data_IF_034932246723
#
_entry.id   IF_034932246723
#
_cell.length_a   1.000
_cell.length_b   1.000
_cell.length_c   1.000
_cell.angle_alpha   90.00
_cell.angle_beta   90.00
_cell.angle_gamma   90.00
#
_symmetry.space_group_name_H-M   'P 1'
#
loop_
_entity.id
_entity.type
_entity.pdbx_description
1 polymer ?
#
# COMPACT_ATOMS: atom_id res chain seq x y z
N UNK A 1 -42.81 26.44 43.19
CA UNK A 1 -41.66 27.64 43.53
C UNK A 1 -40.45 26.95 43.43
N UNK A 2 -39.90 26.60 41.74
CA UNK A 2 -38.89 25.41 41.59
C UNK A 2 -37.36 27.07 41.81
N UNK A 3 -36.79 26.45 42.71
CA UNK A 3 -35.19 26.84 43.56
C UNK A 3 -34.73 27.18 42.33
N UNK A 4 -33.77 28.02 41.49
CA UNK A 4 -32.64 28.14 41.17
C UNK A 4 -31.16 27.16 40.75
N UNK A 5 -31.01 26.21 40.64
CA UNK A 5 -29.79 25.88 40.48
C UNK A 5 -28.75 26.57 40.54
N UNK A 6 -27.58 26.96 41.47
CA UNK A 6 -26.63 27.72 41.65
C UNK A 6 -25.16 27.26 40.78
N UNK A 7 -25.31 27.80 39.97
CA UNK A 7 -23.82 27.77 39.14
C UNK A 7 -23.09 27.90 40.01
N UNK A 8 -22.27 26.72 40.39
CA UNK A 8 -21.04 26.93 41.31
C UNK A 8 -19.53 27.10 40.48
N UNK A 9 -19.64 28.81 40.32
CA UNK A 9 -18.26 29.06 39.74
C UNK A 9 -17.26 28.78 40.43
N UNK A 10 -16.42 27.45 38.82
CA UNK A 10 -15.31 27.07 39.17
C UNK A 10 -13.92 28.55 39.30
N UNK A 11 -13.12 28.41 40.66
CA UNK A 11 -12.53 29.50 40.81
C UNK A 11 -11.82 29.54 40.14
N UNK A 12 -10.79 30.73 40.18
CA UNK A 12 -10.28 31.03 39.25
C UNK A 12 -8.64 30.25 38.89
N UNK A 13 -8.33 29.71 40.38
CA UNK A 13 -7.33 28.90 40.60
C UNK A 13 -7.34 27.32 39.90
N UNK A 14 -8.85 26.74 39.69
CA UNK A 14 -9.02 25.62 39.28
C UNK A 14 -9.02 25.95 37.68
N UNK A 15 -9.44 26.86 37.30
CA UNK A 15 -9.20 27.15 35.64
C UNK A 15 -7.52 27.01 35.08
N UNK A 16 -6.92 27.63 36.05
CA UNK A 16 -5.48 27.71 35.72
C UNK A 16 -5.35 26.75 35.70
N UNK A 17 -5.40 25.92 36.61
CA UNK A 17 -4.53 24.13 37.19
C UNK A 17 -5.49 23.64 36.11
N UNK A 18 -6.50 23.84 35.74
CA UNK A 18 -6.98 22.94 34.57
C UNK A 18 -6.23 23.21 32.77
N UNK A 19 -5.89 24.15 33.04
CA UNK A 19 -5.51 25.22 32.11
C UNK A 19 -3.88 24.41 31.49
N UNK A 20 -3.64 24.65 32.63
CA UNK A 20 -1.66 24.20 32.87
C UNK A 20 -2.00 22.56 32.77
N UNK A 21 -2.59 22.23 33.27
CA UNK A 21 -3.27 20.11 32.90
C UNK A 21 -3.40 19.79 31.72
N UNK A 22 -4.60 20.69 31.26
CA UNK A 22 -4.68 20.10 29.54
C UNK A 22 -3.47 20.68 28.92
N UNK A 23 -2.77 21.63 29.07
CA UNK A 23 -1.89 22.49 28.03
C UNK A 23 -0.31 21.45 28.23
N UNK A 24 -0.32 21.14 29.26
CA UNK A 24 0.72 19.58 29.61
C UNK A 24 0.26 18.71 29.41
N UNK A 25 -0.73 18.44 29.38
CA UNK A 25 -1.41 17.11 28.68
C UNK A 25 -0.87 17.01 27.15
N UNK A 26 -1.74 17.84 26.87
CA UNK A 26 -1.72 18.52 25.06
C UNK A 26 0.03 18.43 24.33
N UNK A 27 0.53 18.72 25.14
CA UNK A 27 2.37 19.02 24.89
C UNK A 27 2.78 17.49 24.74
N UNK A 28 2.38 17.07 26.08
CA UNK A 28 2.86 15.76 26.16
C UNK A 28 2.81 14.40 25.22
N UNK A 29 1.10 14.53 24.91
CA UNK A 29 0.62 13.74 23.86
C UNK A 29 0.95 13.88 22.66
N UNK A 30 0.93 15.19 22.61
CA UNK A 30 1.30 15.78 20.73
C UNK A 30 2.71 15.58 20.79
N UNK A 31 3.45 15.33 21.60
CA UNK A 31 5.28 15.05 21.37
C UNK A 31 5.32 13.50 21.10
N UNK A 32 4.20 12.95 21.93
CA UNK A 32 4.23 11.46 21.86
C UNK A 32 3.85 10.81 20.25
N UNK A 33 2.54 11.24 20.23
CA UNK A 33 2.23 11.46 18.54
C UNK A 33 3.17 11.89 17.61
N UNK A 34 4.00 12.91 17.60
CA UNK A 34 4.45 13.10 16.77
C UNK A 34 5.92 12.54 16.82
N UNK A 35 6.23 11.74 17.81
CA UNK A 35 6.96 10.42 17.93
C UNK A 35 6.99 8.98 17.18
N UNK A 36 5.38 8.72 17.45
CA UNK A 36 5.33 7.82 16.79
C UNK A 36 4.73 8.00 14.97
N UNK A 37 4.63 9.14 15.19
CA UNK A 37 4.16 9.40 13.49
C UNK A 37 5.68 9.23 12.75
N UNK A 38 6.34 10.25 13.10
CA UNK A 38 7.79 10.12 12.73
C UNK A 38 8.85 8.83 12.63
N UNK A 39 8.56 8.11 13.69
CA UNK A 39 8.52 6.78 13.71
C UNK A 39 8.12 5.64 12.35
N UNK A 40 7.02 6.06 12.39
CA UNK A 40 6.07 5.05 11.40
C UNK A 40 6.15 5.81 10.00
N UNK A 41 6.94 6.80 9.89
CA UNK A 41 7.00 7.30 8.50
C UNK A 41 6.05 8.29 8.07
N UNK A 42 5.10 8.87 9.19
CA UNK A 42 3.49 9.85 8.90
C UNK A 42 4.05 11.05 8.42
N UNK A 43 5.15 11.68 8.38
CA UNK A 43 5.41 12.95 8.33
C UNK A 43 6.36 13.16 6.69
N UNK A 44 5.88 13.27 5.69
CA UNK A 44 6.49 13.28 4.40
C UNK A 44 7.67 14.22 4.36
N UNK A 45 8.82 13.81 3.55
CA UNK A 45 9.60 15.01 3.63
C UNK A 45 9.05 16.26 2.53
N UNK A 46 9.69 16.97 2.60
CA UNK A 46 9.59 18.53 1.51
C UNK A 46 8.88 17.93 -0.05
N UNK A 47 10.38 17.14 -0.13
CA UNK A 47 10.32 16.90 -1.64
C UNK A 47 11.02 15.42 -1.63
N UNK A 48 11.12 14.91 -2.81
CA UNK A 48 11.15 13.15 -2.97
C UNK A 48 12.33 13.13 -3.31
N UNK A 49 13.47 12.20 -2.30
CA UNK A 49 14.95 12.28 -2.35
C UNK A 49 15.28 11.80 -3.76
N UNK A 50 14.54 11.22 -4.61
CA UNK A 50 14.61 10.96 -6.03
C UNK A 50 13.53 11.01 -6.73
N UNK A 51 13.48 11.36 -8.16
CA UNK A 51 12.55 11.66 -9.09
C UNK A 51 12.48 10.25 -9.78
N UNK A 52 10.86 9.91 -9.54
CA UNK A 52 9.92 9.21 -9.63
C UNK A 52 9.92 9.03 -11.66
N UNK A 53 11.15 8.71 -12.04
CA UNK A 53 11.35 7.86 -13.61
C UNK A 53 10.87 6.50 -14.14
N UNK A 54 9.65 6.73 -15.00
CA UNK A 54 9.19 5.17 -15.76
C UNK A 54 9.64 5.67 -17.09
N UNK A 55 10.10 4.40 -18.07
CA UNK A 55 10.42 4.67 -19.38
C UNK A 55 10.08 3.62 -19.52
N UNK A 56 8.81 3.12 -19.98
CA UNK A 56 7.98 2.13 -20.09
C UNK A 56 8.85 1.54 -21.99
N UNK A 57 9.06 -0.05 -21.64
CA UNK A 57 9.43 -0.68 -22.43
C UNK A 57 8.70 -0.55 -24.26
N UNK A 58 7.20 -0.07 -23.96
CA UNK A 58 6.71 0.46 -24.86
C UNK A 58 5.58 1.52 -24.85
N UNK A 59 5.37 2.39 -25.59
CA UNK A 59 5.19 3.21 -25.48
C UNK A 59 3.67 3.56 -25.39
N UNK A 60 2.72 2.57 -25.58
CA UNK A 60 1.30 2.50 -25.42
C UNK A 60 0.88 1.57 -24.52
N UNK A 61 1.28 0.98 -23.43
CA UNK A 61 1.67 -0.21 -22.59
C UNK A 61 2.24 0.07 -21.43
N UNK A 62 1.87 -0.53 -20.54
CA UNK A 62 2.02 -0.55 -19.18
C UNK A 62 2.29 -1.88 -18.56
N UNK A 63 3.31 -2.49 -18.20
CA UNK A 63 3.28 -4.25 -17.54
C UNK A 63 4.16 -3.94 -16.40
N UNK A 64 3.47 -4.43 -15.17
CA UNK A 64 3.95 -4.19 -14.36
C UNK A 64 3.67 -5.76 -13.59
N UNK A 65 4.54 -5.79 -12.13
CA UNK A 65 3.95 -6.39 -11.18
C UNK A 65 4.03 -5.60 -10.10
N UNK A 66 2.83 -6.64 -9.02
CA UNK A 66 2.50 -6.00 -8.13
C UNK A 66 2.84 -6.90 -6.84
N UNK A 67 3.00 -6.85 -5.70
CA UNK A 67 3.58 -7.79 -4.81
C UNK A 67 3.89 -7.14 -3.52
N UNK A 68 3.42 -7.66 -2.22
CA UNK A 68 3.43 -7.14 -0.54
C UNK A 68 4.08 -8.71 -0.30
N UNK A 69 4.37 -8.00 1.41
CA UNK A 69 5.14 -9.13 2.41
C UNK A 69 5.97 -10.68 2.09
N UNK A 70 6.62 -9.88 0.91
CA UNK A 70 8.11 -10.21 1.08
C UNK A 70 9.20 -10.17 1.57
N UNK A 71 10.18 -9.85 1.95
CA UNK A 71 11.28 -9.69 2.87
C UNK A 71 11.63 -10.58 3.94
N UNK A 72 11.54 -11.73 3.44
CA UNK A 72 11.21 -12.90 4.29
C UNK A 72 13.22 -14.05 3.89
N UNK A 73 13.44 -13.61 3.08
CA UNK A 73 14.76 -14.05 2.69
C UNK A 73 14.66 -15.99 2.27
N UNK A 74 13.20 -16.59 2.76
CA UNK A 74 13.29 -17.93 2.18
C UNK A 74 12.97 -18.66 1.41
N UNK A 75 13.07 -19.98 0.95
CA UNK A 75 12.54 -20.27 -0.24
C UNK A 75 11.71 -19.92 -1.22
N UNK A 76 10.12 -19.87 -0.12
CA UNK A 76 8.78 -19.46 -1.46
C UNK A 76 9.07 -18.20 -1.80
N UNK A 77 9.77 -16.97 -1.13
CA UNK A 77 10.07 -15.61 -1.63
C UNK A 77 11.04 -15.76 -3.04
N UNK A 78 12.21 -16.81 -2.66
CA UNK A 78 13.09 -16.67 -3.99
C UNK A 78 12.72 -18.00 -5.42
N UNK A 79 11.41 -18.68 -4.88
CA UNK A 79 10.85 -19.44 -5.25
C UNK A 79 9.71 -18.12 -6.37
N UNK A 80 9.13 -17.61 -6.13
CA UNK A 80 8.07 -16.25 -6.16
C UNK A 80 8.66 -15.22 -7.52
N UNK A 81 10.04 -14.93 -7.04
CA UNK A 81 10.93 -13.78 -7.54
C UNK A 81 11.44 -14.62 -8.85
N UNK A 82 11.90 -16.52 -8.92
CA UNK A 82 11.91 -16.91 -10.31
C UNK A 82 10.53 -17.00 -11.11
N UNK A 83 9.51 -17.20 -10.70
CA UNK A 83 8.26 -17.04 -11.22
C UNK A 83 8.17 -15.87 -12.10
N UNK A 84 8.28 -14.35 -10.92
CA UNK A 84 7.95 -13.08 -11.62
C UNK A 84 9.20 -13.12 -12.95
N UNK A 85 10.76 -13.37 -12.74
CA UNK A 85 11.33 -13.17 -13.67
C UNK A 85 11.16 -14.09 -15.03
N UNK A 86 10.10 -15.13 -15.18
CA UNK A 86 9.62 -15.89 -16.32
C UNK A 86 8.33 -15.42 -16.67
N UNK A 87 7.45 -14.63 -15.93
CA UNK A 87 6.38 -13.90 -16.38
C UNK A 87 7.15 -12.61 -16.97
N UNK A 88 8.49 -11.70 -16.47
CA UNK A 88 8.71 -10.73 -17.20
C UNK A 88 9.51 -11.47 -18.59
N UNK A 89 10.30 -12.40 -18.48
CA UNK A 89 11.01 -12.79 -19.79
C UNK A 89 9.61 -13.24 -20.79
N UNK A 90 8.22 -13.38 -20.79
CA UNK A 90 7.69 -13.77 -21.60
C UNK A 90 6.52 -12.30 -21.96
N UNK A 91 6.04 -11.51 -20.90
CA UNK A 91 5.32 -10.39 -21.74
C UNK A 91 6.27 -9.26 -21.35
N UNK A 92 7.22 -9.44 -21.15
CA UNK A 92 8.47 -7.61 -20.70
C UNK A 92 7.46 -7.60 -19.03
N UNK A 93 8.43 -6.13 -18.28
CA UNK A 93 7.99 -5.79 -17.61
C UNK A 93 8.93 -4.58 -17.26
N UNK A 94 7.88 -3.43 -16.53
CA UNK A 94 8.72 -1.89 -16.41
C UNK A 94 9.03 -2.03 -15.25
N UNK A 95 7.73 -2.15 -14.36
CA UNK A 95 8.75 -2.01 -12.92
C UNK A 95 7.76 -3.18 -12.09
N UNK A 96 7.76 -2.90 -10.94
CA UNK A 96 7.77 -3.73 -9.54
C UNK A 96 6.76 -2.97 -7.97
N UNK A 97 5.73 -3.01 -8.25
CA UNK A 97 5.20 -2.20 -6.87
C UNK A 97 5.14 -3.31 -5.68
N UNK A 98 5.83 -2.58 -4.71
CA UNK A 98 6.43 -3.60 -3.61
C UNK A 98 5.10 -3.22 -2.27
N UNK A 99 3.72 -3.70 -1.90
CA UNK A 99 2.61 -3.61 -1.02
C UNK A 99 3.31 -3.30 0.15
N UNK A 100 4.31 -3.41 0.60
CA UNK A 100 4.79 -2.96 2.16
C UNK A 100 4.93 -4.66 2.79
N UNK A 101 5.84 -4.06 3.97
CA UNK A 101 6.13 -5.35 4.74
C UNK A 101 7.33 -6.33 3.91
N UNK A 102 8.40 -5.03 3.41
CA UNK A 102 9.40 -5.73 2.87
C UNK A 102 10.79 -6.21 3.90
N UNK A 103 10.93 -6.05 4.62
CA UNK A 103 11.15 -6.84 5.18
C UNK A 103 11.34 -7.14 6.79
N UNK A 104 10.75 -8.87 6.92
CA UNK A 104 10.40 -9.31 8.37
C UNK A 104 11.79 -9.79 9.45
N UNK A 105 11.49 -9.65 10.02
CA UNK A 105 10.59 -9.34 11.18
C UNK A 105 10.15 -8.18 11.32
N UNK A 106 11.13 -7.12 11.59
CA UNK A 106 10.58 -5.83 11.95
C UNK A 106 11.08 -5.05 11.26
N UNK A 107 11.22 -4.99 9.56
CA UNK A 107 12.20 -4.07 8.87
C UNK A 107 13.56 -4.23 9.34
N UNK A 108 14.66 -3.10 8.49
CA UNK A 108 15.65 -2.66 8.61
C UNK A 108 16.44 -1.37 9.79
N UNK A 109 17.70 -1.69 10.31
CA UNK A 109 18.13 -0.50 11.74
C UNK A 109 18.74 -0.06 10.62
N UNK A 110 19.26 0.17 9.53
CA UNK A 110 20.30 1.12 9.31
C UNK A 110 20.14 0.57 7.66
N UNK A 111 20.57 1.40 7.09
CA UNK A 111 20.84 1.50 5.32
C UNK A 111 22.02 0.48 4.93
N UNK A 112 23.02 -0.14 6.23
CA UNK A 112 23.95 -0.93 5.58
C UNK A 112 23.53 -2.23 6.39
N UNK A 113 21.90 -2.32 6.58
CA UNK A 113 21.33 -3.69 7.30
C UNK A 113 21.53 -4.47 5.72
N UNK A 114 22.29 -5.91 6.36
CA UNK A 114 22.53 -6.89 5.34
C UNK A 114 21.31 -7.61 4.59
N UNK A 115 20.25 -7.27 5.88
CA UNK A 115 18.37 -7.51 5.03
C UNK A 115 18.44 -6.83 3.81
N UNK A 116 18.91 -5.90 3.31
CA UNK A 116 18.78 -5.36 1.80
C UNK A 116 19.50 -6.23 1.06
N UNK A 117 20.32 -6.83 1.19
CA UNK A 117 21.44 -7.16 0.16
C UNK A 117 20.56 -8.82 0.28
N UNK A 118 20.30 -9.47 1.64
CA UNK A 118 19.98 -10.89 1.46
C UNK A 118 18.80 -11.53 0.94
N UNK A 119 17.50 -10.37 0.90
CA UNK A 119 15.84 -10.18 1.12
C UNK A 119 15.96 -9.32 0.13
N UNK A 120 15.71 -8.85 -0.22
CA UNK A 120 15.70 -7.95 -1.67
C UNK A 120 16.34 -8.01 -2.93
N UNK A 121 18.20 -7.28 -3.05
CA UNK A 121 19.05 -6.99 -3.86
C UNK A 121 19.40 -8.93 -4.87
N UNK A 122 19.60 -9.60 -3.58
CA UNK A 122 20.09 -11.13 -4.46
C UNK A 122 19.04 -11.63 -4.59
N UNK A 123 17.39 -11.40 -4.26
CA UNK A 123 16.52 -12.28 -4.39
C UNK A 123 15.93 -11.84 -6.27
N UNK A 124 16.10 -10.57 -6.24
CA UNK A 124 16.08 -9.91 -7.33
C UNK A 124 16.47 -9.68 -8.19
N UNK A 125 17.69 -9.98 -8.29
CA UNK A 125 19.02 -9.95 -9.16
C UNK A 125 18.50 -9.74 -10.54
N UNK A 126 17.84 -10.95 -11.00
CA UNK A 126 17.37 -10.98 -12.30
C UNK A 126 16.51 -10.16 -12.75
N UNK A 127 15.88 -9.51 -11.80
CA UNK A 127 14.91 -8.91 -13.03
C UNK A 127 15.49 -7.47 -13.61
N UNK A 128 15.95 -6.90 -12.56
CA UNK A 128 16.72 -5.03 -12.86
C UNK A 128 15.78 -4.30 -13.21
N UNK A 129 14.96 -4.70 -12.70
CA UNK A 129 13.50 -3.34 -12.67
C UNK A 129 13.48 -2.75 -11.33
N UNK A 130 12.92 -1.37 -11.71
CA UNK A 130 12.81 -0.72 -10.47
C UNK A 130 11.69 -1.14 -9.67
N UNK A 131 11.72 -1.49 -7.87
CA UNK A 131 10.68 -1.84 -7.40
C UNK A 131 10.40 -0.39 -6.50
N UNK A 132 9.30 -0.30 -6.95
CA UNK A 132 8.46 0.99 -5.70
C UNK A 132 7.94 0.44 -4.81
N UNK A 133 8.35 0.75 -3.70
CA UNK A 133 7.99 0.07 -2.86
C UNK A 133 7.30 1.38 -1.33
N UNK A 134 6.07 0.73 -0.97
CA UNK A 134 5.14 1.44 0.30
C UNK A 134 5.88 0.74 1.52
N UNK A 135 5.44 0.82 2.58
CA UNK A 135 6.23 0.30 3.71
C UNK A 135 4.76 -0.17 4.91
N UNK A 136 4.91 -1.42 5.41
CA UNK A 136 4.15 -2.49 6.18
C UNK A 136 4.19 -1.95 7.63
N UNK A 137 3.17 -2.65 8.12
CA UNK A 137 3.59 -2.66 9.66
C UNK A 137 4.61 -3.53 10.27
N UNK A 138 5.14 -4.16 9.19
CA UNK A 138 6.74 -4.37 10.22
C UNK A 138 7.66 -3.67 9.85
N UNK A 139 7.69 -3.13 8.54
CA UNK A 139 8.56 -2.00 8.36
C UNK A 139 8.77 -1.23 9.47
N UNK A 140 7.28 -0.53 9.59
CA UNK A 140 7.34 0.67 11.27
C UNK A 140 8.18 0.16 12.18
N UNK A 141 8.61 -1.15 12.52
CA UNK A 141 8.81 -1.22 13.89
C UNK A 141 10.22 -0.84 14.12
N UNK A 142 11.43 -0.58 13.21
CA UNK A 142 12.84 -0.44 13.07
C UNK A 142 12.25 0.92 12.12
N UNK A 143 13.61 1.43 11.82
CA UNK A 143 14.35 2.86 10.96
C UNK A 143 13.69 2.43 9.50
N UNK A 144 12.47 3.67 9.16
CA UNK A 144 11.86 3.68 8.35
C UNK A 144 12.57 4.53 7.10
N UNK A 145 13.48 5.39 7.54
CA UNK A 145 14.00 6.35 7.04
C UNK A 145 15.39 5.62 6.51
N UNK A 146 16.02 4.58 6.62
CA UNK A 146 16.80 3.64 5.81
C UNK A 146 16.30 2.97 4.77
N UNK A 147 14.78 2.81 4.73
CA UNK A 147 14.32 2.31 3.88
C UNK A 147 14.39 2.86 2.66
N UNK A 148 13.87 4.73 2.68
CA UNK A 148 14.22 5.61 2.40
C UNK A 148 15.68 5.80 1.30
N UNK A 149 16.49 6.24 2.48
CA UNK A 149 17.78 6.87 1.98
C UNK A 149 18.55 4.82 0.98
N UNK A 150 17.61 4.26 1.50
CA UNK A 150 18.43 3.34 0.73
C UNK A 150 18.45 3.22 -0.88
N UNK A 151 17.60 3.91 -1.28
CA UNK A 151 16.78 4.51 -2.97
C UNK A 151 18.18 5.01 -3.42
N UNK A 152 18.98 5.95 -2.54
CA UNK A 152 19.90 6.76 -3.15
C UNK A 152 21.32 5.36 -3.28
N UNK A 153 21.44 4.29 -3.14
CA UNK A 153 22.46 3.66 -2.81
C UNK A 153 21.60 2.03 -4.20
N UNK A 154 20.90 1.66 -3.78
CA UNK A 154 20.18 0.63 -5.52
C UNK A 154 19.76 1.50 -6.65
N UNK A 155 20.24 0.52 -7.43
CA UNK A 155 19.64 0.91 -8.87
C UNK A 155 17.98 0.13 -9.19
N UNK A 156 17.97 -0.42 -8.29
CA UNK A 156 16.56 -1.01 -8.25
C UNK A 156 15.33 -0.70 -7.43
N UNK A 157 15.95 -0.64 -6.12
CA UNK A 157 15.16 0.27 -4.94
C UNK A 157 14.85 1.39 -5.15
N UNK A 158 13.18 1.42 -4.88
CA UNK A 158 12.90 3.10 -5.33
C UNK A 158 11.49 3.43 -4.11
N UNK A 159 11.80 3.86 -3.26
CA UNK A 159 11.38 4.50 -2.29
C UNK A 159 11.37 6.06 -1.76
N UNK A 160 10.81 6.72 -2.65
CA UNK A 160 11.24 8.41 -3.00
C UNK A 160 10.53 9.28 -1.82
N UNK A 161 9.52 8.53 -1.34
CA UNK A 161 8.83 9.35 0.48
C UNK A 161 8.34 8.16 0.79
N UNK A 162 7.47 8.56 2.19
CA UNK A 162 6.94 7.72 2.75
C UNK A 162 5.80 7.45 1.96
N UNK A 163 5.32 8.38 1.58
CA UNK A 163 3.90 8.44 0.22
C UNK A 163 4.15 9.11 -0.93
N UNK A 164 3.96 8.76 -2.22
CA UNK A 164 4.27 8.97 -3.21
C UNK A 164 3.19 9.01 -4.71
N UNK A 165 3.03 9.97 -5.72
CA UNK A 165 2.43 9.44 -6.45
C UNK A 165 3.08 9.71 -7.72
N UNK A 166 3.09 8.90 -8.99
CA UNK A 166 3.51 8.76 -10.49
C UNK A 166 2.90 8.53 -11.10
N UNK A 167 2.81 9.47 -12.66
CA UNK A 167 2.04 8.98 -13.64
C UNK A 167 2.71 8.76 -14.44
N UNK A 168 2.14 7.81 -15.76
CA UNK A 168 2.28 7.89 -16.53
C UNK A 168 1.57 8.26 -17.94
N UNK A 169 1.58 7.85 -19.33
CA UNK A 169 0.58 7.34 -19.87
C UNK A 169 -0.56 7.04 -19.94
N UNK A 170 -0.65 5.97 -19.43
CA UNK A 170 -1.62 4.64 -19.40
C UNK A 170 -2.17 4.87 -17.91
N UNK A 171 -1.37 5.22 -16.62
CA UNK A 171 -1.72 5.04 -15.18
C UNK A 171 -1.51 6.10 -14.52
N UNK A 172 -2.45 6.44 -13.72
CA UNK A 172 -1.74 7.82 -12.38
C UNK A 172 -1.52 6.52 -10.87
N UNK A 173 -0.35 6.45 -10.38
CA UNK A 173 -0.40 5.64 -9.22
C UNK A 173 -0.17 6.79 -7.62
N UNK A 174 -1.18 5.98 -6.68
CA UNK A 174 -0.52 6.47 -5.25
C UNK A 174 0.10 5.07 -4.34
N UNK A 175 1.05 5.38 -4.21
CA UNK A 175 1.48 4.78 -2.82
C UNK A 175 1.25 5.54 -1.75
N UNK A 176 0.38 4.62 -1.01
CA UNK A 176 0.35 4.75 0.59
C UNK A 176 1.08 4.06 1.83
N UNK A 177 1.33 4.86 2.57
CA UNK A 177 1.78 4.38 4.23
C UNK A 177 0.60 4.14 4.90
N UNK A 178 -0.31 3.18 4.56
CA UNK A 178 -1.38 3.06 5.45
C UNK A 178 -1.46 2.83 6.87
N UNK A 179 0.39 2.79 7.72
CA UNK A 179 0.42 2.47 8.99
C UNK A 179 -0.63 4.33 9.03
N UNK A 180 -0.07 5.00 8.28
CA UNK A 180 -0.62 6.47 9.26
C UNK A 180 -2.05 6.84 9.41
N UNK A 181 -2.54 7.72 9.84
CA UNK A 181 -4.13 7.84 9.81
C UNK A 181 -4.25 9.21 8.75
N UNK A 182 -3.49 9.65 8.42
CA UNK A 182 -3.31 11.18 7.59
C UNK A 182 -3.31 10.93 5.79
N UNK A 183 -3.09 9.29 5.82
CA UNK A 183 -2.42 8.99 4.44
C UNK A 183 -4.18 9.10 3.39
N UNK A 184 -5.51 8.79 3.73
CA UNK A 184 -6.24 8.42 3.44
C UNK A 184 -6.60 10.47 3.20
N UNK A 185 -6.96 11.49 3.93
CA UNK A 185 -7.07 12.82 3.60
C UNK A 185 -5.96 13.03 2.48
N UNK A 186 -4.82 12.74 2.60
CA UNK A 186 -4.03 13.37 1.53
C UNK A 186 -3.90 12.84 0.33
N UNK A 187 -4.69 11.40 0.29
CA UNK A 187 -4.97 10.99 -1.25
C UNK A 187 -6.40 11.73 -1.71
N UNK A 188 -6.67 11.97 -0.77
CA UNK A 188 -8.05 12.46 -1.03
C UNK A 188 -8.00 14.46 -1.86
N UNK A 189 -7.30 14.58 -1.44
CA UNK A 189 -6.62 16.04 -2.03
C UNK A 189 -5.81 16.09 -3.09
N UNK A 190 -5.05 14.69 -3.34
CA UNK A 190 -4.42 14.19 -4.34
C UNK A 190 -5.27 14.53 -5.73
N UNK A 191 -6.11 13.52 -4.95
CA UNK A 191 -7.52 13.14 -6.31
C UNK A 191 -8.04 14.25 -6.59
N UNK A 192 -8.49 15.46 -5.93
CA UNK A 192 -9.44 16.25 -6.05
C UNK A 192 -8.42 17.13 -7.32
N UNK A 193 -7.19 17.35 -6.41
CA UNK A 193 -6.21 18.08 -7.91
C UNK A 193 -6.59 17.13 -9.28
N UNK A 194 -5.93 16.52 -9.35
CA UNK A 194 -6.49 16.06 -10.23
C UNK A 194 -7.38 15.68 -11.22
N UNK A 195 -8.54 15.06 -10.60
CA UNK A 195 -10.10 15.07 -11.24
C UNK A 195 -10.18 16.52 -11.79
N UNK A 196 -9.66 18.03 -11.10
CA UNK A 196 -9.88 19.29 -11.19
C UNK A 196 -9.28 19.46 -12.49
N UNK A 197 -7.67 18.94 -13.24
CA UNK A 197 -7.17 18.86 -14.04
C UNK A 197 -7.52 18.26 -15.18
N UNK A 198 -8.33 17.17 -15.17
CA UNK A 198 -9.01 16.05 -15.83
C UNK A 198 -10.25 16.53 -16.76
N UNK A 199 -10.93 17.24 -15.94
CA UNK A 199 -11.96 17.77 -16.62
C UNK A 199 -12.03 18.57 -17.87
N UNK A 200 -10.40 18.90 -18.27
CA UNK A 200 -10.41 19.51 -19.74
C UNK A 200 -10.46 18.72 -20.41
N UNK A 201 -10.00 17.69 -20.44
CA UNK A 201 -10.37 16.42 -21.68
C UNK A 201 -11.11 14.79 -21.23
N UNK A 202 -11.97 14.93 -21.07
CA UNK A 202 -12.62 13.62 -20.61
C UNK A 202 -12.07 12.02 -21.48
N UNK A 203 -12.15 12.46 -22.49
CA UNK A 203 -11.84 11.24 -23.48
C UNK A 203 -10.48 10.09 -23.19
N UNK A 204 -9.58 10.62 -22.44
CA UNK A 204 -8.42 10.70 -22.36
C UNK A 204 -7.62 10.35 -20.78
N UNK A 205 -8.94 10.14 -19.57
CA UNK A 205 -8.09 9.50 -18.62
C UNK A 205 -7.19 8.06 -18.21
N UNK A 206 -6.70 8.00 -17.82
CA UNK A 206 -5.48 7.42 -17.54
C UNK A 206 -6.58 6.41 -16.42
N UNK A 207 -5.98 5.48 -16.27
CA UNK A 207 -6.31 4.22 -14.97
C UNK A 207 -5.63 4.81 -13.43
N UNK A 208 -6.49 4.58 -12.73
CA UNK A 208 -6.25 5.08 -11.25
C UNK A 208 -6.26 3.93 -10.16
N UNK A 209 -4.72 4.44 -10.01
CA UNK A 209 -4.03 3.31 -9.51
C UNK A 209 -3.85 3.42 -7.95
N UNK A 210 -4.44 2.92 -6.70
CA UNK A 210 -4.24 3.27 -5.38
C UNK A 210 -3.31 2.22 -5.02
N UNK A 211 -2.38 2.03 -4.27
CA UNK A 211 -1.50 0.49 -3.52
C UNK A 211 -1.04 1.10 -2.05
N UNK A 212 -1.43 0.29 -1.20
CA UNK A 212 -0.89 0.68 -0.22
C UNK A 212 -0.34 -0.82 0.73
N UNK A 213 -0.57 -0.94 2.10
CA UNK A 213 -0.17 -2.23 2.83
C UNK A 213 -1.36 -2.65 3.00
N UNK A 214 -2.24 -2.35 3.88
CA UNK A 214 -3.57 -2.68 4.76
C UNK A 214 -4.69 -3.12 3.70
N UNK A 215 -5.08 -4.04 3.93
CA UNK A 215 -6.24 -4.35 2.49
C UNK A 215 -7.47 -3.62 3.17
N UNK A 216 -8.63 -3.22 2.72
CA UNK A 216 -9.84 -2.51 3.15
C UNK A 216 -11.05 -3.58 3.25
N UNK A 217 -10.70 -4.58 2.19
CA UNK A 217 -11.63 -5.72 1.77
C UNK A 217 -11.01 -7.05 2.15
N UNK A 218 -11.08 -8.10 3.04
CA UNK A 218 -10.18 -9.05 3.07
C UNK A 218 -10.89 -10.69 3.84
N UNK A 219 -10.68 -11.42 2.50
CA UNK A 219 -11.24 -12.50 3.63
C UNK A 219 -9.70 -13.27 4.11
N UNK A 220 -8.78 -12.91 4.40
CA UNK A 220 -7.63 -13.32 4.98
C UNK A 220 -7.95 -13.28 6.84
N UNK A 221 -7.09 -13.60 7.39
CA UNK A 221 -7.15 -13.45 8.91
C UNK A 221 -7.42 -12.40 9.73
N UNK A 222 -6.93 -11.26 8.88
CA UNK A 222 -7.17 -9.95 9.44
C UNK A 222 -8.79 -9.16 9.20
N UNK A 223 -9.18 -10.04 8.17
CA UNK A 223 -11.18 -9.92 7.60
C UNK A 223 -11.04 -7.92 6.83
N UNK A 224 -11.80 -7.68 6.88
CA UNK A 224 -12.41 -6.22 6.46
C UNK A 224 -11.82 -5.03 7.32
N UNK A 225 -11.31 -4.30 7.47
CA UNK A 225 -11.08 -2.80 8.23
C UNK A 225 -12.74 -2.88 8.65
N UNK A 226 -13.13 -2.09 9.75
CA UNK A 226 -14.13 -1.93 10.57
C UNK A 226 -14.68 -1.08 9.29
N UNK A 227 -15.98 -0.89 10.13
CA UNK A 227 -17.10 -0.38 8.99
C UNK A 227 -16.93 1.14 9.47
N UNK A 228 -16.69 2.08 10.03
CA UNK A 228 -16.09 3.16 9.85
C UNK A 228 -14.94 3.37 8.95
N UNK A 229 -14.26 2.98 9.50
CA UNK A 229 -12.88 2.89 8.29
C UNK A 229 -12.65 2.72 7.17
N UNK A 230 -14.01 1.44 6.53
CA UNK A 230 -14.04 1.27 5.21
C UNK A 230 -14.89 2.36 5.25
N UNK A 231 -16.06 2.85 5.64
CA UNK A 231 -16.57 3.55 4.78
C UNK A 231 -16.65 5.08 4.43
N UNK A 232 -15.18 5.27 5.06
CA UNK A 232 -14.23 6.79 4.77
C UNK A 232 -13.58 6.29 3.69
N UNK A 233 -12.65 4.89 3.69
CA UNK A 233 -12.54 4.91 2.06
C UNK A 233 -12.76 4.83 1.10
N UNK A 234 -13.90 3.98 1.44
CA UNK A 234 -14.92 3.75 0.20
C UNK A 234 -15.33 5.27 -0.23
N UNK A 235 -15.97 5.94 0.47
CA UNK A 235 -16.06 7.75 -0.04
C UNK A 235 -14.85 8.23 -0.94
N UNK A 236 -13.64 8.03 -0.34
CA UNK A 236 -12.96 8.73 -1.32
C UNK A 236 -12.55 7.76 -2.59
N UNK A 237 -12.39 6.63 -2.48
CA UNK A 237 -11.64 5.93 -3.46
C UNK A 237 -12.92 5.59 -4.88
N UNK A 238 -14.18 4.79 -4.31
CA UNK A 238 -15.42 4.79 -5.32
C UNK A 238 -15.50 5.90 -6.32
N UNK A 239 -15.74 5.72 -7.47
CA UNK A 239 -15.72 6.63 -8.47
C UNK A 239 -14.70 7.24 -9.19
N UNK A 240 -13.83 7.12 -8.32
CA UNK A 240 -12.12 7.70 -8.36
C UNK A 240 -11.30 6.84 -8.67
N UNK A 241 -11.00 6.10 -8.42
CA UNK A 241 -9.79 4.96 -8.01
C UNK A 241 -10.76 3.67 -9.13
N UNK A 242 -9.59 3.20 -9.77
CA UNK A 242 -10.29 1.37 -10.56
C UNK A 242 -9.91 0.54 -9.59
N UNK A 243 -8.63 0.69 -9.62
CA UNK A 243 -7.76 -0.37 -8.64
C UNK A 243 -7.30 -0.18 -7.68
N UNK A 244 -7.19 -0.56 -6.12
CA UNK A 244 -6.89 -0.62 -4.56
C UNK A 244 -6.09 -1.76 -4.59
N UNK A 245 -4.18 -1.64 -4.46
CA UNK A 245 -3.90 -2.89 -4.18
C UNK A 245 -3.03 -2.98 -2.83
N UNK A 246 -3.32 -4.28 -2.14
CA UNK A 246 -3.12 -4.54 -0.67
C UNK A 246 -2.05 -5.11 -0.86
N UNK A 247 -1.01 -5.86 0.54
CA UNK A 247 -0.67 -6.85 0.96
C UNK A 247 -1.08 -7.16 2.45
N UNK A 248 -0.65 -7.23 3.37
CA UNK A 248 -1.14 -7.68 4.41
C UNK A 248 -1.44 -9.35 5.12
N UNK A 249 -2.56 -9.46 4.23
CA UNK A 249 -3.28 -10.95 4.14
C UNK A 249 -2.44 -11.82 3.48
N UNK A 250 -1.61 -12.56 4.41
CA UNK A 250 -0.78 -13.78 3.47
C UNK A 250 -1.17 -14.41 2.08
N UNK A 251 -2.25 -14.02 0.88
CA UNK A 251 -3.22 -14.43 0.21
C UNK A 251 -3.06 -13.72 -1.19
N UNK A 252 -3.54 -14.21 -2.52
CA UNK A 252 -3.82 -13.20 -3.20
C UNK A 252 -5.50 -13.55 -3.36
N UNK A 253 -6.49 -12.42 -3.29
CA UNK A 253 -7.83 -12.16 -3.49
C UNK A 253 -8.22 -11.22 -4.62
N UNK A 254 -9.66 -11.30 -5.28
CA UNK A 254 -10.42 -10.14 -5.55
C UNK A 254 -11.50 -9.67 -4.90
N UNK A 255 -11.25 -8.62 -5.03
CA UNK A 255 -13.07 -8.13 -4.30
C UNK A 255 -13.46 -7.41 -4.75
N UNK A 256 -15.08 -6.98 -5.03
CA UNK A 256 -16.08 -5.96 -5.83
C UNK A 256 -16.58 -5.72 -5.21
N UNK A 257 -16.73 -4.73 -4.49
CA UNK A 257 -17.80 -4.38 -3.63
C UNK A 257 -19.40 -4.39 -4.43
N UNK A 258 -19.82 -4.10 -4.06
CA UNK A 258 -21.53 -3.88 -4.00
C UNK A 258 -22.11 -2.11 -4.84
N UNK A 259 -22.06 -2.21 -6.21
CA UNK A 259 -22.27 -1.13 -6.98
C UNK A 259 -21.05 -0.17 -6.70
N UNK A 260 -20.01 -1.02 -6.57
CA UNK A 260 -18.49 -0.16 -6.71
C UNK A 260 -17.84 -0.69 -8.47
N UNK A 261 -17.27 0.89 -8.88
CA UNK A 261 -16.50 0.73 -9.62
C UNK A 261 -15.41 0.35 -9.81
N UNK A 262 -14.48 0.03 -8.55
CA UNK A 262 -13.32 0.07 -8.33
C UNK A 262 -13.26 -1.39 -7.73
N UNK A 263 -12.19 -2.16 -8.36
CA UNK A 263 -11.88 -3.43 -7.72
C UNK A 263 -10.51 -3.53 -6.66
N UNK A 264 -10.57 -4.60 -5.90
CA UNK A 264 -9.71 -4.72 -4.77
C UNK A 264 -9.03 -6.02 -4.84
N UNK A 265 -8.03 -5.84 -4.68
CA UNK A 265 -7.08 -6.88 -5.11
C UNK A 265 -5.70 -7.06 -3.79
N UNK A 266 -5.76 -8.11 -3.19
CA UNK A 266 -4.48 -8.34 -2.33
C UNK A 266 -3.61 -9.18 -2.95
N UNK A 267 -2.68 -8.93 -3.13
CA UNK A 267 -1.47 -9.94 -3.36
C UNK A 267 -0.36 -9.80 -2.92
N UNK A 268 -0.60 -10.17 -1.44
CA UNK A 268 -0.09 -10.30 0.00
C UNK A 268 0.31 -11.85 -0.07
N UNK A 269 1.56 -12.22 -1.08
CA UNK A 269 1.58 -13.93 -0.84
C UNK A 269 3.50 -13.92 -1.60
N UNK A 270 3.62 -12.97 -1.43
CA UNK A 270 5.25 -12.36 -1.98
C UNK A 270 6.29 -13.35 -0.91
N UNK A 271 6.10 -13.89 -0.01
CA UNK A 271 6.93 -14.98 0.48
C UNK A 271 6.93 -15.13 1.93
N UNK A 272 5.97 -14.48 2.84
CA UNK A 272 5.23 -14.72 4.01
C UNK A 272 4.00 -15.81 4.07
N UNK A 273 3.72 -16.66 4.69
CA UNK A 273 3.02 -17.29 4.58
C UNK A 273 1.99 -17.18 6.10
N UNK A 274 0.70 -17.95 6.14
CA UNK A 274 -0.13 -18.12 7.65
C UNK A 274 0.99 -18.79 8.54
N UNK A 275 0.54 -18.57 9.93
CA UNK A 275 1.26 -18.99 10.69
C UNK A 275 1.10 -20.57 11.00
N UNK A 276 0.24 -21.07 10.14
CA UNK A 276 -0.13 -22.52 10.19
C UNK A 276 -1.18 -22.95 8.87
N UNK A 277 -0.99 -24.13 8.15
CA UNK A 277 -1.89 -24.61 7.35
C UNK A 277 -3.52 -24.00 7.58
N UNK A 278 -4.07 -24.66 9.10
CA UNK A 278 -5.22 -24.50 9.86
C UNK A 278 -5.59 -22.82 9.48
N UNK A 279 -4.63 -21.85 10.02
CA UNK A 279 -5.01 -20.45 9.15
C UNK A 279 -5.16 -19.91 8.22
N UNK A 280 -4.64 -21.02 7.21
CA UNK A 280 -4.17 -20.75 5.64
C UNK A 280 -6.24 -21.14 5.06
N UNK A 281 -6.73 -22.11 5.84
CA UNK A 281 -8.18 -22.51 5.93
C UNK A 281 -9.34 -21.45 6.68
N UNK A 282 -8.73 -20.75 7.35
CA UNK A 282 -9.95 -19.90 8.24
C UNK A 282 -10.26 -18.47 7.35
N UNK A 283 -10.75 -18.85 6.22
CA UNK A 283 -11.32 -17.23 5.66
C UNK A 283 -12.27 -16.87 6.44
N UNK A 284 -12.16 -15.80 6.57
CA UNK A 284 -13.17 -14.65 6.92
C UNK A 284 -14.30 -14.57 5.84
N UNK A 285 -15.31 -13.92 6.51
CA UNK A 285 -16.24 -13.43 5.15
C UNK A 285 -16.15 -11.86 4.81
N UNK A 286 -15.79 -11.45 3.92
CA UNK A 286 -15.70 -10.14 3.30
C UNK A 286 -17.55 -9.65 3.20
N UNK A 287 -17.19 -8.26 3.55
CA UNK A 287 -18.84 -8.02 3.31
C UNK A 287 -19.22 -7.57 1.94
N UNK A 288 -17.79 -7.26 0.62
CA UNK A 288 -17.79 -7.55 -0.32
C UNK A 288 -17.90 -8.64 -1.37
N UNK A 289 -18.45 -8.48 -2.36
CA UNK A 289 -18.07 -9.64 -3.73
C UNK A 289 -16.90 -10.75 -3.73
N UNK A 290 -16.11 -11.33 -3.04
CA UNK A 290 -14.97 -12.35 -3.32
C UNK A 290 -15.36 -13.02 -4.95
N UNK A 291 -14.59 -12.67 -5.59
CA UNK A 291 -14.50 -12.69 -7.40
C UNK A 291 -13.23 -14.16 -7.04
N UNK A 292 -12.50 -13.83 -6.30
CA UNK A 292 -11.30 -14.95 -6.43
C UNK A 292 -10.78 -15.00 -5.05
N UNK A 293 -10.06 -15.86 -4.56
CA UNK A 293 -8.91 -16.28 -3.96
C UNK A 293 -8.19 -17.50 -4.00
N UNK A 294 -6.61 -17.12 -3.83
CA UNK A 294 -5.97 -17.87 -3.95
C UNK A 294 -4.71 -17.97 -2.58
N UNK A 295 -4.83 -19.31 -1.71
CA UNK A 295 -4.25 -19.43 -0.78
C UNK A 295 -2.34 -19.75 -0.54
N UNK A 296 -2.00 -19.22 -1.49
CA UNK A 296 -0.52 -19.77 -1.67
C UNK A 296 0.31 -18.45 -2.10
N UNK A 297 1.83 -18.98 -1.86
CA UNK A 297 2.68 -18.11 -2.98
C UNK A 297 2.52 -17.65 -4.00
N UNK A 298 2.40 -16.32 -4.51
CA UNK A 298 2.25 -15.81 -5.81
C UNK A 298 2.55 -14.55 -5.77
N UNK A 299 1.69 -14.13 -7.11
CA UNK A 299 1.89 -12.61 -6.96
C UNK A 299 0.98 -11.60 -7.82
N UNK A 300 0.86 -10.71 -8.65
CA UNK A 300 -0.21 -10.14 -9.67
C UNK A 300 0.72 -9.75 -10.75
N UNK A 301 0.54 -9.45 -11.94
CA UNK A 301 1.27 -9.02 -13.18
C UNK A 301 -0.11 -7.65 -13.57
N UNK A 302 -0.08 -6.52 -13.71
CA UNK A 302 -0.87 -5.75 -14.30
C UNK A 302 -0.77 -5.68 -16.18
N UNK A 303 -1.75 -5.79 -16.74
CA UNK A 303 -1.20 -5.36 -18.25
C UNK A 303 -2.15 -4.22 -18.68
N UNK A 304 -1.46 -2.68 -19.08
CA UNK A 304 -2.12 -1.40 -18.96
C UNK A 304 -2.41 -0.93 -20.35
N UNK A 305 -3.51 -0.52 -21.36
CA UNK A 305 -3.16 0.32 -22.13
C UNK A 305 -4.29 1.59 -21.58
N UNK A 306 -4.51 2.59 -22.45
CA UNK A 306 -5.26 3.51 -22.28
C UNK A 306 -6.94 3.01 -22.18
N UNK A 307 -7.40 1.84 -22.93
CA UNK A 307 -8.76 0.97 -23.28
C UNK A 307 -8.84 -0.37 -22.23
N UNK A 308 -7.80 -0.52 -21.54
CA UNK A 308 -8.01 -2.02 -21.12
C UNK A 308 -6.64 -1.93 -19.54
N UNK A 309 -7.28 -2.56 -18.62
CA UNK A 309 -6.75 -2.99 -17.66
C UNK A 309 -6.96 -4.05 -16.99
N UNK A 310 -5.89 -5.28 -17.13
CA UNK A 310 -6.17 -6.62 -17.26
C UNK A 310 -5.00 -6.84 -15.88
N UNK A 311 -5.70 -7.46 -15.02
CA UNK A 311 -5.02 -8.36 -13.90
C UNK A 311 -5.30 -9.55 -13.77
N UNK A 312 -3.65 -10.56 -13.65
CA UNK A 312 -3.05 -11.79 -14.14
C UNK A 312 -2.91 -11.92 -12.72
N UNK A 313 -3.47 -13.41 -12.08
CA UNK A 313 -2.87 -13.86 -10.87
C UNK A 313 -2.25 -15.18 -11.08
N UNK A 314 -0.82 -14.71 -10.65
CA UNK A 314 0.16 -15.73 -10.84
C UNK A 314 0.46 -16.82 -9.64
N UNK A 315 0.30 -18.32 -9.92
CA UNK A 315 0.72 -19.43 -8.79
C UNK A 315 2.65 -18.69 -8.53
N UNK A 316 3.35 -19.13 -7.54
CA UNK A 316 4.78 -18.97 -7.22
C UNK A 316 5.61 -19.62 -8.49
N UNK A 317 5.24 -20.30 -9.21
CA UNK A 317 6.07 -20.47 -10.63
C UNK A 317 5.52 -19.34 -11.92
N UNK A 318 4.86 -18.88 -11.63
CA UNK A 318 4.81 -17.82 -12.75
C UNK A 318 3.59 -18.46 -13.49
N UNK A 319 2.87 -19.35 -13.42
CA UNK A 319 1.56 -19.68 -13.70
C UNK A 319 0.28 -19.09 -14.03
N UNK A 320 0.07 -18.62 -14.72
CA UNK A 320 -1.62 -18.02 -14.47
C UNK A 320 -2.55 -18.73 -14.02
N UNK A 321 -3.35 -18.40 -12.75
CA UNK A 321 -4.26 -18.80 -11.79
C UNK A 321 -5.79 -18.64 -11.94
N UNK A 322 -6.14 -16.86 -12.53
CA UNK A 322 -7.16 -16.39 -13.01
C UNK A 322 -6.13 -15.03 -13.47
N UNK A 323 -7.56 -14.50 -14.33
CA UNK A 323 -7.51 -13.13 -14.90
C UNK A 323 -9.29 -13.06 -15.05
N UNK A 324 -8.64 -11.21 -14.65
CA UNK A 324 -9.50 -10.27 -14.71
C UNK A 324 -9.47 -9.04 -16.04
N UNK A 325 -10.14 -8.46 -16.56
CA UNK A 325 -9.87 -7.38 -17.44
C UNK A 325 -11.36 -6.54 -17.37
N UNK A 326 -10.65 -5.05 -17.23
CA UNK A 326 -11.47 -3.90 -17.24
C UNK A 326 -11.48 -3.16 -18.49
N UNK A 327 -12.41 -3.21 -19.25
CA UNK A 327 -12.32 -2.00 -20.13
C UNK A 327 -13.25 -0.72 -20.08
N UNK A 328 -12.27 0.06 -20.89
CA UNK A 328 -13.65 1.81 -21.00
C UNK A 328 -13.34 2.09 -22.44
#
# INVERSE_FOLDING_TARGET
MKQPFAKRRISILWKLILFITLLGFGTAAGYKLYEQGSKSGCFLLEEDILPVEIIPFRTDHLQLIALGDTGTGNKDQRRVAAGMAKVCEEFGCDLVLLLGDNFYPDGVKSTVDPQFISKFEQVYQKLKLPFFAVLGNHDVKQDVLSQLIYSLKSTSWRMPNYEYSFNTAEARFYGLNTNCPFSAERLRKNLNHDDAEQTADATKRPWTIVFGHHSIYSNGTHGDTDFLTRSYWNWILEGRVDLYLSGHNHNLAHFQPENSSTDYVISGAGGAHYRSTSEREKLDKSVASNIYTYNDNGFISLDITREMLQIRFHDSSGKIIYEYTKSR
#
